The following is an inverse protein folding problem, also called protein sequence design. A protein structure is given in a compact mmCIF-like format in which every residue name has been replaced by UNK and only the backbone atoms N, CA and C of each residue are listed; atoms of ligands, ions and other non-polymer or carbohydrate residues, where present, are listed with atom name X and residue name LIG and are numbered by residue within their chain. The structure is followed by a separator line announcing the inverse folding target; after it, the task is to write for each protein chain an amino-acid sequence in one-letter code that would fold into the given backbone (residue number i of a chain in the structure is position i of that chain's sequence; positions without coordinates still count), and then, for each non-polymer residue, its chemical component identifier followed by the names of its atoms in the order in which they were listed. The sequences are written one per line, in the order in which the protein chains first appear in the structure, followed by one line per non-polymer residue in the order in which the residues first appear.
data_IF_315133510293
#
_entry.id   IF_315133510293
#
_cell.length_a   1.000
_cell.length_b   1.000
_cell.length_c   1.000
_cell.angle_alpha   90.00
_cell.angle_beta   90.00
_cell.angle_gamma   90.00
#
_symmetry.space_group_name_H-M   'P 1'
#
loop_
_entity.id
_entity.type
_entity.pdbx_description
1 polymer ?
#
# COMPACT_ATOMS: atom_id res chain seq x y z
N UNK A 1 16.05 2.36 4.68
CA UNK A 1 14.72 1.15 4.65
C UNK A 1 14.24 0.75 5.76
N UNK A 2 15.60 0.04 5.99
CA UNK A 2 15.46 -1.36 7.14
C UNK A 2 14.71 -1.13 8.27
N UNK A 3 13.80 -1.27 8.89
CA UNK A 3 12.74 -0.66 9.90
C UNK A 3 11.51 -1.16 9.77
N UNK A 4 10.63 -1.35 10.43
CA UNK A 4 8.91 -1.58 10.74
C UNK A 4 8.35 0.27 10.39
N UNK A 5 7.50 0.36 9.87
CA UNK A 5 7.31 1.27 9.46
C UNK A 5 5.68 1.65 9.62
N UNK A 6 4.66 2.64 10.20
CA UNK A 6 3.43 2.81 10.05
C UNK A 6 2.70 3.84 9.33
N UNK A 7 2.05 3.65 8.94
CA UNK A 7 1.46 4.14 7.62
C UNK A 7 0.54 5.80 8.95
N UNK A 8 1.14 7.04 8.26
CA UNK A 8 0.54 8.18 8.62
C UNK A 8 -0.57 8.21 7.63
N UNK A 9 -0.57 8.60 6.31
CA UNK A 9 -1.12 8.88 5.25
C UNK A 9 -1.48 8.39 3.71
N UNK A 10 -2.53 7.78 3.82
CA UNK A 10 -2.34 7.12 1.87
C UNK A 10 -3.50 8.09 1.23
N UNK A 11 -3.09 8.43 0.08
CA UNK A 11 -3.59 9.89 -0.44
C UNK A 11 -3.26 9.24 -2.27
N UNK A 12 -4.65 9.64 -2.78
CA UNK A 12 -4.27 9.90 -4.49
C UNK A 12 -4.38 11.05 -5.32
N UNK A 13 -3.96 11.53 -5.79
CA UNK A 13 -3.55 12.72 -6.71
C UNK A 13 -4.05 12.15 -7.72
N UNK A 14 -5.30 12.95 -8.18
CA UNK A 14 -5.92 13.16 -9.78
C UNK A 14 -5.08 13.99 -10.74
N UNK A 15 -4.86 13.51 -11.73
CA UNK A 15 -4.58 14.80 -13.16
C UNK A 15 -5.12 15.90 -12.90
N UNK A 16 -6.38 16.31 -12.70
CA UNK A 16 -6.56 17.19 -12.02
C UNK A 16 -6.82 18.15 -11.03
N UNK A 17 -5.73 17.89 -10.23
CA UNK A 17 -5.40 18.61 -9.18
C UNK A 17 -5.97 17.99 -7.74
N UNK A 18 -7.13 17.00 -7.93
CA UNK A 18 -8.17 16.51 -6.65
C UNK A 18 -7.48 15.66 -6.21
N UNK A 19 -7.61 15.64 -4.83
CA UNK A 19 -6.55 14.81 -3.68
C UNK A 19 -8.13 13.61 -3.55
N UNK A 20 -8.06 12.52 -3.23
CA UNK A 20 -8.76 11.59 -3.05
C UNK A 20 -8.06 10.40 -1.58
N UNK A 21 -8.90 10.10 -1.10
CA UNK A 21 -8.31 8.86 0.09
C UNK A 21 -9.18 7.62 -0.17
N UNK A 22 -8.61 6.26 -0.95
CA UNK A 22 -9.05 5.43 -1.39
C UNK A 22 -9.67 4.67 -0.34
N UNK A 23 -8.99 4.13 1.14
CA UNK A 23 -9.45 3.83 2.35
C UNK A 23 -10.30 4.64 3.30
N UNK A 24 -10.88 6.01 2.94
CA UNK A 24 -10.98 6.94 3.44
C UNK A 24 -9.49 8.03 4.50
N UNK A 25 -9.88 8.93 5.06
CA UNK A 25 -8.81 9.24 6.14
C UNK A 25 -8.25 8.76 7.04
N UNK A 26 -8.85 7.32 7.76
CA UNK A 26 -8.58 7.04 8.78
C UNK A 26 -8.25 5.98 7.90
N UNK A 27 -7.50 5.71 7.52
CA UNK A 27 -6.43 4.57 6.96
C UNK A 27 -4.91 3.86 7.77
N UNK A 28 -4.95 2.76 7.95
CA UNK A 28 -3.70 2.09 9.00
C UNK A 28 -3.31 1.11 7.95
N UNK A 29 -1.94 1.50 8.24
CA UNK A 29 -0.78 0.12 7.80
C UNK A 29 0.56 -0.50 8.24
N UNK A 30 0.90 -1.18 7.97
CA UNK A 30 2.38 -1.50 8.46
C UNK A 30 3.13 -2.11 6.86
N UNK A 31 4.29 -1.55 7.39
CA UNK A 31 5.22 -1.69 5.98
C UNK A 31 6.87 -2.09 6.82
N UNK A 32 7.29 -3.01 6.05
CA UNK A 32 8.71 -3.79 6.77
C UNK A 32 9.50 -3.87 5.78
N UNK A 33 11.05 -3.55 5.98
CA UNK A 33 12.01 -4.04 4.87
C UNK A 33 12.99 -4.48 5.91
N UNK A 34 13.40 -5.69 5.79
CA UNK A 34 14.55 -6.45 6.72
C UNK A 34 16.05 -6.01 5.82
N UNK A 35 17.11 -6.45 6.62
CA UNK A 35 18.54 -6.32 6.35
C UNK A 35 18.95 -7.37 5.11
N UNK A 36 18.04 -8.53 4.88
CA UNK A 36 18.18 -9.20 3.71
C UNK A 36 17.31 -8.85 2.35
N UNK A 37 16.76 -8.26 2.29
CA UNK A 37 15.97 -7.79 0.88
C UNK A 37 14.47 -8.15 1.14
N UNK A 38 13.95 -8.34 2.12
CA UNK A 38 12.90 -8.71 2.15
C UNK A 38 11.95 -7.37 2.21
N UNK A 39 10.57 -7.42 1.86
CA UNK A 39 9.54 -6.40 1.86
C UNK A 39 8.48 -7.08 2.39
N UNK A 40 7.51 -6.06 3.08
CA UNK A 40 5.89 -7.02 3.50
C UNK A 40 4.99 -5.63 3.85
N UNK A 41 4.11 -5.11 3.65
CA UNK A 41 3.14 -3.91 3.69
C UNK A 41 1.92 -4.95 3.19
N UNK A 42 0.97 -3.83 4.24
CA UNK A 42 -0.49 -3.96 4.50
C UNK A 42 -1.25 -3.13 4.48
N UNK A 43 -1.78 -2.31 4.23
CA UNK A 43 -2.45 -1.55 4.08
C UNK A 43 -3.85 -1.39 4.42
N UNK A 44 -5.06 -0.55 5.21
CA UNK A 44 -6.55 -1.15 5.24
C UNK A 44 -7.14 -0.01 5.41
N UNK A 45 -8.35 0.17 5.15
CA UNK A 45 -9.59 0.96 5.72
C UNK A 45 -9.76 0.50 7.15
N UNK A 46 -10.92 1.59 7.94
CA UNK A 46 -11.01 0.97 9.68
C UNK A 46 -12.69 1.06 9.28
N UNK A 47 -12.94 1.52 8.46
CA UNK A 47 -14.71 1.49 8.02
C UNK A 47 -15.52 0.11 7.62
N UNK A 48 -14.43 -1.14 7.26
CA UNK A 48 -15.02 -2.33 6.74
C UNK A 48 -15.80 -2.83 7.71
N UNK A 49 -16.60 -3.51 7.34
CA UNK A 49 -17.79 -3.73 8.37
C UNK A 49 -17.44 -5.58 8.85
N UNK A 50 -17.39 -5.80 9.80
CA UNK A 50 -17.02 -7.46 10.08
C UNK A 50 -18.36 -8.43 9.41
N UNK A 51 -18.27 -9.25 9.24
CA UNK A 51 -19.04 -10.22 9.21
C UNK A 51 -19.86 -10.86 9.73
N UNK A 52 -21.34 -10.42 9.80
CA UNK A 52 -21.99 -11.12 10.73
C UNK A 52 -22.30 -12.40 11.42
N UNK A 53 -21.42 -13.58 10.75
CA UNK A 53 -21.10 -14.26 11.05
C UNK A 53 -19.54 -14.79 11.05
N UNK A 54 -18.98 -15.36 12.33
CA UNK A 54 -17.88 -15.52 12.69
C UNK A 54 -16.80 -16.08 12.18
N UNK A 55 -17.15 -16.26 11.01
CA UNK A 55 -16.53 -17.45 10.27
C UNK A 55 -15.86 -16.77 8.73
N UNK A 56 -14.59 -17.22 8.19
CA UNK A 56 -14.17 -16.05 7.54
C UNK A 56 -14.57 -17.10 5.87
N UNK A 57 -15.13 -18.00 6.22
CA UNK A 57 -15.81 -18.55 4.86
C UNK A 57 -16.97 -18.38 4.77
N UNK A 58 -18.03 -17.47 5.06
CA UNK A 58 -19.50 -17.43 5.38
C UNK A 58 -19.43 -15.93 5.54
N UNK A 59 -19.05 -15.08 4.70
CA UNK A 59 -19.10 -13.67 4.18
C UNK A 59 -20.50 -13.69 3.34
N UNK A 60 -21.03 -13.09 3.62
CA UNK A 60 -21.86 -12.42 1.99
C UNK A 60 -21.39 -12.25 1.19
N UNK A 61 -21.71 -11.48 0.02
CA UNK A 61 -20.90 -11.35 -1.23
C UNK A 61 -20.56 -9.89 -1.01
N UNK A 62 -21.66 -9.11 -0.33
CA UNK A 62 -21.24 -7.60 0.29
C UNK A 62 -20.04 -7.67 0.93
N UNK A 63 -19.65 -7.64 2.18
CA UNK A 63 -19.39 -8.24 3.20
C UNK A 63 -17.81 -8.86 2.38
N UNK A 64 -17.72 -10.24 1.85
CA UNK A 64 -16.35 -10.23 1.03
C UNK A 64 -15.95 -9.00 0.23
N UNK A 65 -16.50 -8.22 -0.49
CA UNK A 65 -16.20 -7.31 -1.70
C UNK A 65 -15.68 -6.21 -0.59
N UNK A 66 -16.87 -5.72 0.74
CA UNK A 66 -16.04 -4.49 1.63
C UNK A 66 -14.46 -4.78 1.86
N UNK A 67 -14.77 -6.24 2.16
CA UNK A 67 -13.24 -6.62 3.06
C UNK A 67 -12.12 -6.54 2.15
N UNK A 68 -12.63 -7.08 0.81
CA UNK A 68 -11.38 -7.19 -0.24
C UNK A 68 -10.65 -5.75 -0.41
N UNK A 69 -11.94 -4.89 -0.98
CA UNK A 69 -11.78 -3.34 -1.51
C UNK A 69 -11.10 -2.53 0.06
N UNK A 70 -11.31 -2.86 0.39
CA UNK A 70 -10.64 -1.78 1.84
C UNK A 70 -9.51 -2.53 2.42
N UNK A 71 -8.25 -3.30 1.52
CA UNK A 71 -7.45 -4.07 2.06
C UNK A 71 -6.40 -3.99 0.96
N UNK A 72 -4.95 -3.72 0.98
CA UNK A 72 -4.07 -4.23 0.40
C UNK A 72 -2.88 -4.40 1.30
N UNK A 73 -2.42 -5.34 0.37
CA UNK A 73 -1.43 -6.29 1.11
C UNK A 73 -0.49 -7.29 0.15
N UNK A 74 1.08 -7.24 0.12
CA UNK A 74 2.15 -7.86 -0.60
C UNK A 74 3.06 -8.05 0.21
N UNK A 75 3.87 -9.18 -0.38
CA UNK A 75 5.09 -8.96 0.45
C UNK A 75 6.32 -9.72 -0.83
N UNK A 76 7.36 -9.88 -0.59
CA UNK A 76 8.14 -9.96 -1.04
C UNK A 76 9.61 -9.56 -0.94
N UNK A 77 10.42 -9.34 -2.52
CA UNK A 77 11.62 -8.58 -1.90
C UNK A 77 11.81 -7.42 -2.59
N UNK A 78 13.06 -6.50 -2.68
CA UNK A 78 13.11 -5.17 -2.93
C UNK A 78 14.51 -4.99 -2.78
N UNK A 79 14.81 -4.09 -3.79
CA UNK A 79 15.58 -3.10 -4.16
C UNK A 79 15.87 -1.58 -4.57
N UNK A 80 17.18 -1.18 -4.34
CA UNK A 80 17.09 0.27 -4.16
C UNK A 80 17.86 0.99 -5.79
N UNK A 81 17.59 1.96 -6.23
CA UNK A 81 18.27 2.60 -7.06
C UNK A 81 18.84 4.20 -6.72
N UNK A 82 19.73 4.53 -5.69
CA UNK A 82 19.15 6.05 -5.53
C UNK A 82 20.04 7.03 -6.35
N UNK A 83 20.55 6.94 -7.52
CA UNK A 83 20.66 7.61 -8.89
C UNK A 83 19.32 8.13 -8.92
N UNK A 84 17.89 6.81 -9.19
CA UNK A 84 16.83 6.89 -9.69
C UNK A 84 16.35 7.64 -8.69
N UNK A 85 16.09 7.27 -7.16
CA UNK A 85 15.10 7.90 -6.17
C UNK A 85 14.31 7.08 -6.14
N UNK A 86 14.61 5.40 -6.68
CA UNK A 86 13.34 4.60 -6.31
C UNK A 86 13.74 3.03 -5.99
N UNK A 87 12.76 2.92 -5.00
CA UNK A 87 12.53 1.44 -4.73
C UNK A 87 11.74 0.35 -5.50
N UNK A 88 12.46 -0.49 -6.05
CA UNK A 88 11.15 -1.76 -6.64
C UNK A 88 10.91 -2.65 -5.60
N UNK A 89 9.69 -3.02 -5.33
CA UNK A 89 8.62 -4.18 -4.76
C UNK A 89 8.89 -5.62 -5.66
N UNK A 90 10.06 -6.25 -5.87
CA UNK A 90 9.26 -7.45 -6.54
C UNK A 90 8.65 -8.25 -5.98
N UNK A 91 7.13 -8.68 -6.36
CA UNK A 91 6.10 -9.02 -5.59
C UNK A 91 6.09 -10.75 -5.74
N UNK A 92 6.05 -11.89 -4.62
CA UNK A 92 6.09 -12.67 -4.48
C UNK A 92 4.76 -13.04 -3.95
N UNK A 93 3.86 -12.82 -3.27
CA UNK A 93 2.53 -13.09 -2.50
C UNK A 93 1.63 -11.49 -2.53
N UNK A 94 0.47 -11.77 -2.83
CA UNK A 94 -0.47 -10.43 -2.88
C UNK A 94 -1.80 -10.67 -2.35
N UNK A 95 -2.59 -10.04 -2.19
CA UNK A 95 -4.07 -10.18 -1.82
C UNK A 95 -4.48 -10.08 -3.33
N UNK A 96 -4.37 -9.02 -3.78
CA UNK A 96 -4.33 -9.02 -5.24
C UNK A 96 -3.95 -9.98 -6.26
N UNK A 97 -4.44 -10.45 -6.68
CA UNK A 97 -3.65 -12.37 -7.77
C UNK A 97 -2.88 -11.61 -8.69
N UNK A 98 -3.03 -10.61 -9.38
CA UNK A 98 -2.75 -9.94 -10.76
C UNK A 98 -1.42 -8.97 -10.08
N UNK A 99 -1.04 -8.49 -8.97
CA UNK A 99 0.37 -8.19 -8.83
C UNK A 99 1.74 -9.51 -8.35
N UNK A 100 1.13 -10.61 -8.37
CA UNK A 100 2.05 -11.67 -8.04
C UNK A 100 2.70 -12.09 -9.54
N UNK A 101 4.14 -12.01 -8.67
CA UNK A 101 5.73 -11.66 -10.16
C UNK A 101 5.28 -10.30 -10.89
N UNK A 102 4.70 -9.36 -10.42
CA UNK A 102 5.13 -7.91 -11.21
C UNK A 102 6.23 -7.09 -10.04
N UNK A 103 6.04 -5.90 -10.92
CA UNK A 103 7.71 -4.99 -10.04
C UNK A 103 6.42 -3.96 -9.56
N UNK A 104 7.09 -3.62 -8.56
CA UNK A 104 6.43 -2.25 -8.02
C UNK A 104 6.82 -0.95 -7.85
N UNK A 105 7.18 -0.31 -9.13
CA UNK A 105 8.46 0.56 -8.64
C UNK A 105 7.60 2.14 -7.70
N UNK A 106 8.72 2.46 -6.90
CA UNK A 106 7.94 3.31 -6.03
C UNK A 106 9.37 4.40 -6.09
N UNK A 107 8.66 6.15 -6.10
CA UNK A 107 9.83 7.02 -5.65
C UNK A 107 9.78 7.33 -4.01
N UNK A 108 11.13 7.52 -4.05
CA UNK A 108 11.11 7.71 -2.03
C UNK A 108 11.38 8.67 -2.05
N UNK A 109 11.24 9.52 -0.82
CA UNK A 109 11.96 10.35 -0.26
C UNK A 109 12.57 10.09 1.61
N UNK A 110 12.94 10.70 2.14
CA UNK A 110 13.30 10.41 3.87
C UNK A 110 13.63 11.72 4.04
N UNK A 111 12.57 11.78 5.09
CA UNK A 111 12.68 13.11 5.89
C UNK A 111 12.74 13.25 7.62
N UNK A 112 13.70 12.95 8.54
CA UNK A 112 13.51 12.36 9.72
C UNK A 112 13.50 10.80 10.11
N UNK A 113 12.21 10.98 10.29
CA UNK A 113 11.77 9.71 10.56
C UNK A 113 10.36 9.06 9.44
N UNK A 114 10.01 10.03 8.95
CA UNK A 114 8.93 9.86 7.35
C UNK A 114 9.43 9.18 6.24
N UNK A 115 9.02 8.44 6.07
CA UNK A 115 9.54 7.86 4.20
C UNK A 115 8.25 8.37 3.79
N UNK A 116 8.12 8.82 2.54
CA UNK A 116 6.79 9.65 1.62
C UNK A 116 7.29 8.07 0.63
N UNK A 117 6.50 7.55 0.37
CA UNK A 117 6.45 6.41 -1.46
C UNK A 117 5.23 6.93 -2.34
N UNK A 118 5.57 7.61 -3.56
CA UNK A 118 5.00 7.89 -4.25
C UNK A 118 5.10 7.11 -5.42
N UNK A 119 3.39 6.78 -6.36
CA UNK A 119 3.74 5.72 -7.62
C UNK A 119 4.08 6.77 -8.82
N UNK A 120 4.47 6.39 -10.01
CA UNK A 120 4.65 6.64 -11.41
C UNK A 120 3.20 7.10 -11.29
N UNK A 121 2.43 7.92 -12.40
CA UNK A 121 1.09 8.07 -12.82
C UNK A 121 0.79 6.72 -13.26
N UNK A 122 -0.23 6.26 -13.18
CA UNK A 122 -1.17 5.03 -12.94
C UNK A 122 -2.55 5.13 -13.20
N UNK A 123 -3.27 4.21 -13.92
CA UNK A 123 -5.01 4.18 -14.38
C UNK A 123 -5.53 3.50 -13.22
N UNK A 124 -6.29 3.90 -12.46
CA UNK A 124 -7.41 3.88 -11.70
C UNK A 124 -8.80 4.22 -12.29
N UNK A 125 -9.77 3.35 -12.70
CA UNK A 125 -11.28 3.60 -13.08
C UNK A 125 -10.93 4.60 -14.11
N UNK A 126 -10.24 4.26 -14.80
CA UNK A 126 -9.89 5.47 -16.20
C UNK A 126 -9.60 6.60 -15.97
N UNK A 127 -9.32 6.70 -15.15
CA UNK A 127 -8.25 8.24 -14.70
C UNK A 127 -6.69 7.62 -14.42
N UNK A 128 -5.97 8.98 -14.27
CA UNK A 128 -5.01 9.05 -14.25
C UNK A 128 -4.97 9.53 -12.94
N UNK A 129 -4.23 8.55 -11.75
CA UNK A 129 -3.63 9.16 -10.86
C UNK A 129 -2.38 9.42 -10.18
N UNK A 130 -1.61 9.49 -9.18
CA UNK A 130 -0.56 9.43 -8.55
C UNK A 130 -0.68 8.98 -6.81
N UNK A 131 -0.04 8.04 -6.03
CA UNK A 131 -0.34 7.66 -4.77
C UNK A 131 0.57 8.01 -4.36
N UNK A 132 0.11 8.36 -2.95
CA UNK A 132 1.27 8.79 -1.86
C UNK A 132 0.88 8.45 -0.58
N UNK A 133 2.14 7.78 0.04
CA UNK A 133 1.86 6.75 1.36
C UNK A 133 3.13 7.70 1.56
N UNK A 134 2.92 8.01 2.67
CA UNK A 134 3.52 8.60 4.03
C UNK A 134 3.40 7.46 5.41
N UNK A 135 4.37 7.01 5.53
CA UNK A 135 5.18 6.67 6.77
C UNK A 135 5.99 6.54 7.73
N UNK A 136 6.00 6.64 8.74
CA UNK A 136 6.50 6.73 10.06
C UNK A 136 7.50 5.65 10.72
N UNK A 137 8.50 5.98 11.21
CA UNK A 137 9.55 4.64 11.74
C UNK A 137 8.85 4.43 13.01
N UNK A 138 8.52 3.05 13.23
CA UNK A 138 8.61 2.49 14.25
C UNK A 138 9.15 1.31 15.42
N UNK A 139 10.10 1.12 14.41
CA UNK A 139 11.26 0.30 14.72
C UNK A 139 12.54 0.38 14.19
#
# INVERSE_FOLDING_TARGET
FVGTWKLVSFEMRRSDGQTVYPFSRNTVGMLSYDSKGNISVQVMGTDRPAFAINDQMKGSPEEIKAAFEGFTAYFGTYETDEEKGTVTHHVKGSLLPNLVGSDQIRFYEFSGDRLTLKTPPIQVGGITVTSLLIWERIA
#
